data_IF_850569800704
#
_entry.id   IF_850569800704
#
_cell.length_a   1.000
_cell.length_b   1.000
_cell.length_c   1.000
_cell.angle_alpha   90.00
_cell.angle_beta   90.00
_cell.angle_gamma   90.00
#
_symmetry.space_group_name_H-M   'P 1'
#
loop_
_entity.id
_entity.type
_entity.pdbx_description
1 polymer ?
#
# COMPACT_ATOMS: atom_id res chain seq x y z
N UNK A 1 33.28 -25.99 7.06
CA UNK A 1 32.48 -25.03 8.43
C UNK A 1 31.97 -23.59 7.90
N UNK A 2 32.50 -23.32 5.92
CA UNK A 2 32.23 -21.95 5.73
C UNK A 2 30.93 -21.63 4.55
N UNK A 3 30.18 -23.13 4.85
CA UNK A 3 28.66 -22.78 4.01
C UNK A 3 27.62 -22.59 4.67
N UNK A 4 27.57 -23.16 6.26
CA UNK A 4 26.71 -23.13 7.04
C UNK A 4 26.48 -21.66 7.39
N UNK A 5 27.24 -21.05 7.74
CA UNK A 5 27.17 -19.38 7.86
C UNK A 5 26.37 -18.99 6.97
N UNK A 6 26.59 -19.25 5.83
CA UNK A 6 26.13 -18.62 4.46
C UNK A 6 24.53 -18.79 4.37
N UNK A 7 24.02 -19.96 4.82
CA UNK A 7 22.85 -20.48 4.59
C UNK A 7 21.86 -19.56 6.06
N UNK A 8 22.33 -19.77 7.07
CA UNK A 8 22.49 -19.07 8.14
C UNK A 8 21.66 -17.22 7.72
N UNK A 9 22.69 -16.82 7.18
CA UNK A 9 22.47 -15.53 6.38
C UNK A 9 21.12 -14.98 6.08
N UNK A 10 21.62 -15.79 5.02
CA UNK A 10 20.56 -16.32 3.92
C UNK A 10 19.24 -16.00 4.28
N UNK A 11 18.44 -17.03 5.74
CA UNK A 11 17.62 -17.38 6.17
C UNK A 11 16.99 -16.41 7.00
N UNK A 12 17.76 -15.48 7.45
CA UNK A 12 17.88 -14.29 8.50
C UNK A 12 17.24 -12.98 8.00
N UNK A 13 18.09 -13.16 6.45
CA UNK A 13 17.25 -11.75 5.30
C UNK A 13 16.02 -12.06 5.17
N UNK A 14 15.58 -13.68 4.97
CA UNK A 14 14.24 -13.70 4.32
C UNK A 14 13.32 -13.16 5.44
N UNK A 15 13.31 -13.52 6.57
CA UNK A 15 12.90 -13.40 8.11
C UNK A 15 12.45 -12.24 8.29
N UNK A 16 12.84 -10.81 7.94
CA UNK A 16 13.11 -9.69 7.57
C UNK A 16 12.01 -9.09 6.75
N UNK A 17 11.43 -9.67 5.50
CA UNK A 17 10.26 -9.48 4.54
C UNK A 17 9.31 -9.09 5.20
N UNK A 18 8.99 -7.92 6.04
CA UNK A 18 7.58 -7.59 6.16
C UNK A 18 6.69 -7.37 5.16
N UNK A 19 5.77 -8.28 4.90
CA UNK A 19 4.51 -8.22 3.83
C UNK A 19 3.21 -7.22 4.07
N UNK A 20 3.90 -6.21 3.72
CA UNK A 20 2.79 -4.81 4.12
C UNK A 20 1.99 -4.97 2.87
N UNK A 21 0.76 -4.90 3.23
CA UNK A 21 -0.51 -4.90 2.41
C UNK A 21 -0.14 -2.95 1.50
N UNK A 22 0.35 -3.28 0.25
CA UNK A 22 0.70 -2.23 -0.72
C UNK A 22 -0.39 -1.57 -1.43
N UNK A 23 -0.39 -0.86 -2.42
CA UNK A 23 -1.25 -0.19 -3.20
C UNK A 23 -1.93 -1.43 -3.91
N UNK A 24 -3.25 -1.05 -3.78
CA UNK A 24 -4.39 -2.07 -4.70
C UNK A 24 -5.26 -2.12 -5.57
N UNK A 25 -5.79 -2.72 -6.75
CA UNK A 25 -6.74 -1.97 -7.24
C UNK A 25 -8.32 -2.61 -6.54
N UNK A 26 -8.81 -1.47 -6.36
CA UNK A 26 -10.15 -1.67 -5.33
C UNK A 26 -11.55 -1.63 -6.06
N UNK A 27 -11.40 -1.35 -7.23
CA UNK A 27 -12.38 -1.13 -8.64
C UNK A 27 -11.64 -1.45 -9.66
N UNK A 28 -12.10 -2.25 -10.43
CA UNK A 28 -11.75 -2.78 -11.74
C UNK A 28 -13.02 -2.71 -12.86
N UNK A 29 -12.53 -1.36 -14.03
CA UNK A 29 -13.66 -1.24 -15.07
C UNK A 29 -12.61 -1.23 -16.54
N UNK A 30 -13.23 -1.34 -17.39
CA UNK A 30 -12.35 -1.50 -18.77
C UNK A 30 -12.18 0.10 -18.73
N UNK A 31 -12.43 0.99 -18.43
CA UNK A 31 -12.42 1.85 -19.00
C UNK A 31 -11.26 3.17 -17.52
N UNK A 32 -10.80 2.28 -16.80
CA UNK A 32 -10.36 2.82 -15.48
C UNK A 32 -10.69 1.93 -14.42
N UNK A 33 -10.31 2.64 -13.11
CA UNK A 33 -10.67 2.01 -11.97
C UNK A 33 -10.36 3.19 -10.85
N UNK A 34 -10.32 2.06 -9.60
CA UNK A 34 -9.95 3.12 -8.42
C UNK A 34 -8.74 1.93 -7.80
N UNK A 35 -7.30 2.35 -7.53
CA UNK A 35 -6.58 2.23 -6.39
C UNK A 35 -7.01 2.76 -4.99
N UNK A 36 -6.00 1.85 -4.27
CA UNK A 36 -5.83 2.07 -3.11
C UNK A 36 -4.73 2.21 -2.34
N UNK A 37 -4.50 3.00 -1.75
CA UNK A 37 -3.11 2.46 -0.80
C UNK A 37 -2.99 3.33 0.71
N UNK A 38 -2.48 2.26 1.70
CA UNK A 38 -2.12 2.67 3.17
C UNK A 38 -1.06 4.00 2.79
N UNK A 39 -1.56 5.59 4.03
CA UNK A 39 -0.90 6.20 4.09
C UNK A 39 -0.14 6.74 5.56
N UNK A 40 0.58 7.08 6.12
CA UNK A 40 1.13 7.60 7.69
C UNK A 40 0.37 9.32 7.30
N UNK A 41 -0.69 9.59 7.83
CA UNK A 41 -0.90 11.30 7.74
C UNK A 41 0.34 12.25 8.45
N UNK A 42 1.09 11.96 9.10
CA UNK A 42 2.65 12.04 9.67
C UNK A 42 3.63 12.39 8.45
N UNK A 43 3.11 11.32 7.63
CA UNK A 43 4.16 11.73 6.00
C UNK A 43 3.63 12.12 5.10
N UNK A 44 2.22 12.30 5.01
CA UNK A 44 1.45 12.67 3.95
C UNK A 44 1.31 12.15 2.78
N UNK A 45 0.34 12.17 2.17
CA UNK A 45 -0.21 10.97 0.51
C UNK A 45 1.23 11.01 -0.70
N UNK A 46 1.45 11.71 -0.29
CA UNK A 46 2.52 11.95 -1.74
C UNK A 46 3.95 11.32 -1.18
N UNK A 47 4.30 11.54 -0.28
CA UNK A 47 5.76 10.20 0.40
C UNK A 47 5.21 9.29 0.90
N UNK A 48 3.96 8.89 0.74
CA UNK A 48 3.70 7.28 0.84
C UNK A 48 4.65 6.60 -0.56
N UNK A 49 5.64 5.37 -0.14
CA UNK A 49 6.28 4.73 -0.87
C UNK A 49 5.24 3.90 -2.17
N UNK A 50 3.51 4.10 -1.13
CA UNK A 50 2.81 2.88 -1.69
C UNK A 50 2.01 3.78 -2.95
N UNK A 51 1.89 5.04 -3.13
CA UNK A 51 1.77 5.90 -4.09
C UNK A 51 2.27 5.55 -5.79
N UNK A 52 3.64 5.41 -5.77
CA UNK A 52 4.28 4.86 -6.81
C UNK A 52 3.60 3.50 -6.91
N UNK A 53 3.31 2.06 -6.33
CA UNK A 53 2.75 0.87 -6.53
C UNK A 53 1.48 1.58 -7.43
N UNK A 54 0.79 2.55 -6.37
CA UNK A 54 -0.67 2.79 -6.99
C UNK A 54 0.00 3.55 -8.65
N UNK A 55 0.43 4.42 -8.80
CA UNK A 55 0.86 4.58 -10.05
C UNK A 55 1.24 3.73 -11.47
N UNK A 56 2.19 2.84 -10.43
CA UNK A 56 2.83 1.66 -11.62
C UNK A 56 1.09 0.48 -11.79
N UNK A 57 0.73 0.05 -10.91
CA UNK A 57 -0.66 -0.22 -11.16
C UNK A 57 -1.47 0.34 -12.20
N UNK A 58 -1.68 1.80 -12.41
CA UNK A 58 -2.51 2.88 -13.38
C UNK A 58 -1.47 2.61 -14.70
N UNK A 59 -0.36 2.46 -14.51
CA UNK A 59 0.09 2.82 -15.65
C UNK A 59 -0.26 1.12 -16.35
N UNK A 60 0.42 -0.03 -15.75
CA UNK A 60 -0.07 -0.99 -16.53
C UNK A 60 -1.39 -1.31 -16.65
N UNK A 61 -1.97 -0.43 -16.49
CA UNK A 61 -3.78 -0.77 -16.93
C UNK A 61 -4.15 -0.03 -18.06
N UNK A 62 -3.62 1.35 -18.28
CA UNK A 62 -3.56 2.06 -18.85
C UNK A 62 -2.01 2.28 -20.07
N UNK A 63 -1.73 1.63 -20.92
CA UNK A 63 -0.37 1.81 -21.40
C UNK A 63 -0.40 2.90 -22.21
N UNK A 64 -1.56 3.46 -22.98
CA UNK A 64 -1.85 4.62 -23.69
C UNK A 64 -1.75 5.83 -23.11
N UNK A 65 -2.05 5.76 -21.63
CA UNK A 65 -2.16 7.19 -20.88
C UNK A 65 -3.94 6.84 -20.30
N UNK A 66 -3.32 7.97 -19.00
CA UNK A 66 -4.78 8.14 -18.38
C UNK A 66 -4.63 9.30 -17.66
N UNK A 67 -5.77 9.62 -16.71
CA UNK A 67 -6.14 11.21 -16.51
C UNK A 67 -6.87 10.82 -14.96
N UNK A 68 -6.33 11.47 -13.93
CA UNK A 68 -7.30 10.84 -12.51
C UNK A 68 -8.36 11.76 -12.35
N UNK A 69 -9.30 10.93 -12.06
CA UNK A 69 -10.29 11.88 -12.12
C UNK A 69 -10.52 12.47 -10.65
N UNK A 70 -10.49 11.57 -10.04
CA UNK A 70 -10.75 11.87 -8.44
C UNK A 70 -9.52 11.51 -7.26
N UNK A 71 -8.80 12.54 -6.49
CA UNK A 71 -7.91 11.83 -5.21
C UNK A 71 -8.98 11.91 -3.68
N UNK A 72 -8.69 10.86 -3.28
CA UNK A 72 -9.08 11.76 -1.70
C UNK A 72 -8.81 10.47 -0.67
N UNK A 73 -8.84 10.57 0.50
CA UNK A 73 -8.88 9.28 2.06
C UNK A 73 -10.32 8.66 1.51
N UNK A 74 -9.81 7.71 1.63
CA UNK A 74 -11.31 6.62 1.92
C UNK A 74 -11.40 6.36 3.12
N UNK A 75 -12.34 5.50 3.51
CA UNK A 75 -12.65 4.98 4.82
C UNK A 75 -11.75 3.93 5.27
N UNK A 76 -11.11 4.57 6.16
CA UNK A 76 -9.83 3.38 6.49
C UNK A 76 -10.13 2.32 7.07
N UNK A 77 -9.63 1.11 7.41
CA UNK A 77 -9.87 -0.22 8.24
C UNK A 77 -9.20 0.31 9.91
N UNK A 78 -10.23 0.57 10.78
CA UNK A 78 -9.51 0.91 11.96
C UNK A 78 -9.54 -0.72 12.90
N UNK A 79 -8.07 -0.79 12.95
CA UNK A 79 -7.46 -1.67 13.85
C UNK A 79 -7.16 -1.38 15.32
N UNK A 80 -8.25 -1.92 15.97
CA UNK A 80 -6.96 -1.99 17.40
C UNK A 80 -6.15 -2.94 17.64
N UNK A 81 -5.08 -2.00 17.57
CA UNK A 81 -3.24 -2.57 17.46
C UNK A 81 -3.39 -2.90 18.49
N UNK A 82 -4.20 -3.24 20.10
CA UNK A 82 -3.33 -3.37 21.47
C UNK A 82 -4.70 -4.61 22.33
N UNK A 83 -3.98 -5.88 22.11
CA UNK A 83 -5.23 -6.62 23.22
C UNK A 83 -4.64 -6.60 24.40
N UNK A 84 -4.34 -5.50 24.44
CA UNK A 84 -3.74 -4.92 26.19
C UNK A 84 -4.62 -4.03 26.98
N UNK A 85 -5.73 -4.85 27.80
CA UNK A 85 -6.90 -4.01 28.13
C UNK A 85 -6.12 -2.61 29.07
N UNK A 86 -6.21 -1.15 28.50
CA UNK A 86 -5.69 0.06 28.61
C UNK A 86 -4.47 0.38 28.15
N UNK A 87 -4.15 0.07 26.76
CA UNK A 87 -3.72 1.07 25.87
C UNK A 87 -4.23 1.03 24.92
N UNK A 88 -5.11 2.79 24.64
CA UNK A 88 -5.40 3.43 23.87
C UNK A 88 -5.10 3.69 22.21
N UNK A 89 -3.73 2.42 21.82
CA UNK A 89 -2.99 2.67 20.41
C UNK A 89 -4.29 2.06 19.36
N UNK A 90 -4.68 2.99 18.94
CA UNK A 90 -5.75 3.22 18.01
C UNK A 90 -4.75 3.40 16.69
N UNK A 91 -4.90 2.45 16.24
CA UNK A 91 -3.41 2.71 14.63
C UNK A 91 -4.45 2.78 13.59
N UNK A 92 -5.49 4.04 13.48
CA UNK A 92 -6.15 4.08 12.17
C UNK A 92 -5.57 4.03 10.82
N UNK A 93 -5.62 3.30 10.48
CA UNK A 93 -5.35 2.52 9.04
C UNK A 93 -5.71 3.52 7.68
N UNK A 94 -5.53 4.49 8.04
CA UNK A 94 -5.73 5.54 6.74
C UNK A 94 -5.64 5.29 5.47
N UNK A 95 -6.45 5.41 4.40
CA UNK A 95 -6.04 4.92 3.04
C UNK A 95 -6.38 6.02 2.14
N UNK A 96 -5.82 6.57 1.16
CA UNK A 96 -5.94 7.18 0.45
C UNK A 96 -6.33 6.10 -1.31
N UNK A 97 -7.01 7.01 -1.92
CA UNK A 97 -7.73 6.29 -3.14
C UNK A 97 -8.02 7.26 -4.46
N UNK A 98 -7.23 6.82 -5.34
CA UNK A 98 -7.00 7.41 -6.84
C UNK A 98 -8.08 7.29 -7.68
N UNK A 99 -9.30 7.72 -8.19
CA UNK A 99 -10.21 7.08 -9.62
C UNK A 99 -9.42 7.76 -10.40
N UNK A 100 -9.08 6.61 -11.45
CA UNK A 100 -8.71 7.15 -12.77
C UNK A 100 -9.21 6.51 -13.97
N UNK A 101 -9.29 6.85 -14.99
CA UNK A 101 -9.97 6.75 -16.55
C UNK A 101 -8.87 6.39 -17.32
N UNK A 102 -8.93 5.39 -18.40
CA UNK A 102 -7.59 5.44 -19.12
C UNK A 102 -7.92 6.47 -20.64
N UNK A 103 -7.37 6.78 -21.18
CA UNK A 103 -7.34 7.46 -22.63
C UNK A 103 -7.80 7.13 -23.82
#
# INVERSE_FOLDING_TARGET
MKSWSSLMSLVMCALLSACGDGAILVKDSDHGGVVVYPYRAEQGTLLSTFRKDAMRIIDHKCPGGHTIVREGETKGRLRQASPIAGSSDVVEERRWGIQFECK
#
